data_IF_283716963311
#
_entry.id   IF_283716963311
#
_cell.length_a   1.000
_cell.length_b   1.000
_cell.length_c   1.000
_cell.angle_alpha   90.00
_cell.angle_beta   90.00
_cell.angle_gamma   90.00
#
_symmetry.space_group_name_H-M   'P 1'
#
loop_
_entity.id
_entity.type
_entity.pdbx_description
1 polymer ?
#
# COMPACT_ATOMS: atom_id res chain seq x y z
N UNK A 1 -7.26 -8.01 -10.86
CA UNK A 1 -7.37 -8.47 -9.14
C UNK A 1 -7.98 -7.78 -9.08
N UNK A 2 -9.10 -8.50 -7.92
CA UNK A 2 -9.77 -7.63 -7.36
C UNK A 2 -9.75 -6.74 -6.19
N UNK A 3 -10.20 -5.56 -6.06
CA UNK A 3 -9.88 -4.66 -5.38
C UNK A 3 -9.96 -4.65 -4.24
N UNK A 4 -10.92 -5.33 -3.31
CA UNK A 4 -11.48 -5.86 -2.29
C UNK A 4 -10.16 -7.09 -1.63
N UNK A 5 -9.71 -7.46 -2.31
CA UNK A 5 -8.39 -8.54 -2.12
C UNK A 5 -7.10 -7.70 -2.24
N UNK A 6 -7.17 -6.89 -2.71
CA UNK A 6 -5.55 -6.27 -2.75
C UNK A 6 -6.12 -5.35 -1.63
N UNK A 7 -7.16 -4.87 -1.02
CA UNK A 7 -7.21 -3.60 -0.28
C UNK A 7 -6.90 -4.68 1.23
N UNK A 8 -7.24 -5.66 1.35
CA UNK A 8 -7.04 -6.72 2.36
C UNK A 8 -5.60 -7.56 2.51
N UNK A 9 -4.93 -7.20 1.69
CA UNK A 9 -3.43 -7.40 1.49
C UNK A 9 -3.04 -6.30 2.04
N UNK A 10 -2.87 -5.29 1.42
CA UNK A 10 -2.34 -3.97 2.10
C UNK A 10 -2.90 -3.83 3.54
N UNK A 11 -4.03 -3.84 4.07
CA UNK A 11 -4.40 -4.05 5.61
C UNK A 11 -3.58 -4.92 6.13
N UNK A 12 -3.33 -6.16 5.43
CA UNK A 12 -2.52 -7.22 6.36
C UNK A 12 -1.13 -6.61 6.39
N UNK A 13 -0.41 -6.06 5.41
CA UNK A 13 1.04 -5.70 5.26
C UNK A 13 0.90 -4.54 6.15
N UNK A 14 0.13 -3.30 6.22
CA UNK A 14 0.69 -2.30 7.35
C UNK A 14 0.35 -2.59 8.75
N UNK A 15 -0.68 -3.60 9.10
CA UNK A 15 -1.29 -3.89 10.62
C UNK A 15 0.03 -4.40 10.16
N UNK A 16 0.80 -5.72 9.64
CA UNK A 16 2.16 -5.62 10.27
C UNK A 16 3.21 -5.30 10.84
N UNK A 17 3.57 -4.67 10.02
CA UNK A 17 4.43 -3.51 9.61
C UNK A 17 4.45 -2.44 10.65
N UNK A 18 3.39 -2.08 11.03
CA UNK A 18 2.93 -0.50 11.98
C UNK A 18 2.97 -0.98 13.10
N UNK A 19 2.58 -2.19 13.73
CA UNK A 19 1.62 -3.21 14.74
C UNK A 19 0.44 -2.06 15.00
N UNK A 20 -0.45 -2.26 13.97
CA UNK A 20 -1.73 -1.52 14.53
C UNK A 20 -2.63 -2.28 14.30
N UNK A 21 -4.32 -2.50 14.33
CA UNK A 21 -5.46 -3.04 14.14
C UNK A 21 -5.54 -2.93 12.96
N UNK A 22 -6.06 -3.99 12.66
CA UNK A 22 -6.52 -3.47 10.95
C UNK A 22 -8.18 -3.34 11.21
N UNK A 23 -8.89 -3.13 12.36
CA UNK A 23 -10.07 -2.48 12.84
C UNK A 23 -9.55 -0.49 12.34
N UNK A 24 -8.52 -0.19 12.65
CA UNK A 24 -8.27 1.00 12.60
C UNK A 24 -7.53 1.47 11.30
N UNK A 25 -7.60 0.74 10.62
CA UNK A 25 -7.07 1.32 9.17
C UNK A 25 -8.21 1.33 7.81
N UNK A 26 -8.21 2.60 7.78
CA UNK A 26 -9.15 2.27 6.61
C UNK A 26 -8.56 3.04 5.53
N UNK A 27 -9.11 3.02 4.04
CA UNK A 27 -8.55 4.00 2.94
C UNK A 27 -8.37 5.14 3.14
N UNK A 28 -9.06 6.03 4.11
CA UNK A 28 -8.58 7.34 4.45
C UNK A 28 -7.40 7.41 5.43
N UNK A 29 -6.83 6.36 5.57
CA UNK A 29 -5.65 6.46 6.82
C UNK A 29 -4.83 6.98 6.18
N UNK A 30 -3.76 7.71 6.45
CA UNK A 30 -2.88 8.54 6.29
C UNK A 30 -1.40 7.73 7.22
N UNK A 31 -1.11 7.47 6.14
CA UNK A 31 0.72 6.57 6.65
C UNK A 31 1.32 7.52 7.74
N UNK A 32 1.29 8.81 7.35
CA UNK A 32 2.76 9.77 8.41
C UNK A 32 2.20 10.27 9.42
N UNK A 33 0.32 10.89 8.86
CA UNK A 33 -0.53 11.59 9.85
C UNK A 33 -1.79 10.55 10.96
N UNK A 34 -1.96 9.34 10.49
CA UNK A 34 -2.84 8.55 11.45
C UNK A 34 -1.98 7.73 11.88
N UNK A 35 -0.81 6.66 10.93
CA UNK A 35 -0.18 5.74 11.72
C UNK A 35 1.48 6.45 12.35
N UNK A 36 2.28 7.70 12.15
CA UNK A 36 3.49 8.22 12.43
C UNK A 36 4.37 7.28 11.74
N UNK A 37 4.01 6.95 10.64
CA UNK A 37 4.96 6.59 9.92
C UNK A 37 6.52 7.16 8.81
N UNK A 38 7.61 7.16 9.47
CA UNK A 38 8.22 8.07 8.95
C UNK A 38 8.43 7.52 7.55
N UNK A 39 9.95 8.61 6.63
CA UNK A 39 10.08 7.91 5.41
C UNK A 39 10.75 6.55 5.05
N UNK A 40 11.49 6.14 6.52
CA UNK A 40 12.12 4.89 6.20
C UNK A 40 10.86 4.11 6.27
N UNK A 41 9.62 4.14 7.04
CA UNK A 41 8.46 3.54 7.19
C UNK A 41 7.78 3.37 5.78
N UNK A 42 7.43 4.14 5.50
CA UNK A 42 7.02 4.14 3.96
C UNK A 42 7.69 3.49 2.96
N UNK A 43 8.95 3.54 3.01
CA UNK A 43 9.88 2.91 2.03
C UNK A 43 9.88 1.14 2.56
N UNK A 44 9.93 0.94 3.54
CA UNK A 44 9.79 -0.46 3.54
C UNK A 44 8.12 -1.01 3.59
N UNK A 45 7.48 -0.29 3.11
CA UNK A 45 6.11 -0.93 3.02
C UNK A 45 5.89 -0.97 2.01
N UNK A 46 6.03 0.15 0.92
CA UNK A 46 6.43 0.40 -0.36
C UNK A 46 7.04 -1.27 -0.57
N UNK A 47 8.44 -1.33 -0.13
CA UNK A 47 9.14 -3.04 -0.62
C UNK A 47 8.02 -4.02 -0.29
N UNK A 48 7.43 -3.89 0.54
CA UNK A 48 6.43 -5.26 1.13
C UNK A 48 5.40 -5.09 -0.15
N UNK A 49 4.79 -4.10 -0.59
CA UNK A 49 3.65 -4.00 -1.60
C UNK A 49 4.23 -4.80 -2.78
N UNK A 50 5.30 -4.59 -3.29
CA UNK A 50 6.02 -4.91 -4.53
C UNK A 50 6.52 -6.57 -4.38
N UNK A 51 6.92 -6.78 -3.24
CA UNK A 51 7.03 -8.49 -2.77
C UNK A 51 5.57 -9.24 -3.17
N UNK A 52 4.44 -8.80 -2.28
CA UNK A 52 3.66 -9.38 -1.93
C UNK A 52 3.05 -9.64 -3.37
N UNK A 53 3.02 -8.47 -4.20
CA UNK A 53 2.37 -8.24 -5.57
C UNK A 53 3.15 -8.10 -6.44
N UNK A 54 4.26 -8.56 -6.52
CA UNK A 54 5.25 -9.05 -7.84
C UNK A 54 5.31 -8.08 -8.76
N UNK A 55 5.13 -6.43 -8.33
CA UNK A 55 5.44 -5.54 -8.98
C UNK A 55 6.53 -4.31 -8.75
N UNK A 56 7.29 -3.73 -9.46
CA UNK A 56 8.04 -2.45 -8.99
C UNK A 56 6.78 -1.00 -8.75
N UNK A 57 7.08 -0.70 -7.61
CA UNK A 57 6.63 1.09 -7.49
C UNK A 57 8.01 1.87 -7.34
N UNK A 58 8.04 2.70 -8.46
CA UNK A 58 9.16 3.50 -8.71
C UNK A 58 9.20 4.52 -7.68
N UNK A 59 10.16 4.95 -7.03
CA UNK A 59 10.26 6.23 -6.08
C UNK A 59 9.01 7.58 -6.47
N UNK A 60 9.15 7.78 -7.50
CA UNK A 60 8.35 8.68 -7.85
C UNK A 60 6.77 8.76 -7.34
N UNK A 61 6.25 7.53 -7.57
CA UNK A 61 4.59 7.06 -7.17
C UNK A 61 4.48 6.66 -6.16
N UNK A 62 6.01 5.97 -5.45
CA UNK A 62 5.85 5.70 -3.98
C UNK A 62 5.43 7.50 -3.23
N UNK A 63 5.96 8.27 -3.77
CA UNK A 63 6.22 9.64 -3.08
C UNK A 63 4.31 9.82 -3.00
N UNK A 64 3.86 9.55 -4.07
CA UNK A 64 2.37 9.84 -4.22
C UNK A 64 1.30 9.05 -2.95
N UNK A 65 2.34 7.72 -2.70
CA UNK A 65 1.00 7.10 -2.19
C UNK A 65 1.05 7.42 -0.56
N UNK A 66 0.23 8.10 -0.19
CA UNK A 66 0.34 8.79 1.02
C UNK A 66 -1.20 8.36 2.02
N UNK A 67 -1.98 7.92 1.78
CA UNK A 67 -2.77 6.96 2.27
C UNK A 67 -2.96 5.70 1.92
N UNK A 68 -3.68 4.69 2.58
CA UNK A 68 -3.93 3.55 2.48
C UNK A 68 -4.70 3.20 0.68
N UNK A 69 -5.74 4.15 0.70
CA UNK A 69 -6.45 4.15 -0.67
C UNK A 69 -5.63 4.14 -1.45
N UNK A 70 -5.07 5.19 -1.35
CA UNK A 70 -3.82 5.51 -3.02
C UNK A 70 -3.02 4.20 -3.06
N UNK A 71 -2.90 3.66 -1.99
CA UNK A 71 -1.91 2.34 -2.21
C UNK A 71 -2.56 1.55 -2.92
N UNK A 72 -4.26 1.23 -2.10
CA UNK A 72 -4.72 0.62 -3.01
C UNK A 72 -4.77 0.54 -4.27
N UNK A 73 -5.44 1.74 -4.33
CA UNK A 73 -5.54 2.28 -5.90
C UNK A 73 -4.26 2.11 -7.17
N UNK A 74 -3.40 2.54 -6.36
CA UNK A 74 -2.25 2.20 -7.59
C UNK A 74 -2.02 0.87 -7.58
N UNK A 75 -1.93 -0.20 -7.05
CA UNK A 75 -1.76 -1.19 -6.85
C UNK A 75 -2.71 -1.88 -8.25
N UNK A 76 -3.80 -1.53 -7.97
CA UNK A 76 -4.84 -2.37 -8.63
C UNK A 76 -4.59 -1.53 -10.03
N UNK A 77 -4.60 -0.60 -10.20
CA UNK A 77 -4.06 -0.02 -11.77
C UNK A 77 -2.57 -0.51 -12.25
N UNK A 78 -1.81 -0.97 -11.42
CA UNK A 78 -0.54 -1.67 -11.55
C UNK A 78 -1.05 -2.72 -12.39
N UNK A 79 -1.80 -3.59 -11.74
CA UNK A 79 -2.02 -4.85 -11.92
C UNK A 79 -3.10 -4.80 -13.22
N UNK A 80 -3.96 -4.33 -13.49
CA UNK A 80 -4.40 -3.98 -14.58
C UNK A 80 -3.58 -3.76 -15.78
N UNK A 81 -2.45 -3.06 -15.50
CA UNK A 81 -2.22 -2.27 -16.54
C UNK A 81 -0.93 -3.65 -17.51
N UNK A 82 -0.89 -4.62 -16.16
CA UNK A 82 0.51 -5.71 -16.54
C UNK A 82 -0.45 -6.88 -17.61
N UNK A 83 -1.78 -6.90 -17.17
CA UNK A 83 -2.57 -7.93 -17.42
C UNK A 83 -2.91 -7.60 -19.00
N UNK A 84 -2.73 -6.05 -19.36
CA UNK A 84 -3.46 -5.64 -20.77
C UNK A 84 -2.66 -6.18 -21.77
N UNK A 85 -1.17 -6.77 -21.58
CA UNK A 85 -0.29 -7.55 -22.76
C UNK A 85 -1.05 -8.05 -23.66
#
# INVERSE_FOLDING_TARGET
MDVQAVEQKVIDIISEQMGVDKAEISRETSFINDLNADSLDTVELVMEFEDEFGMSIPDEEAEKIQTVGAAVDYIVNAAKAAKKK
#
